data_IF_307444743716
#
_entry.id   IF_307444743716
#
_cell.length_a   1.000
_cell.length_b   1.000
_cell.length_c   1.000
_cell.angle_alpha   90.00
_cell.angle_beta   90.00
_cell.angle_gamma   90.00
#
_symmetry.space_group_name_H-M   'P 1'
#
loop_
_entity.id
_entity.type
_entity.pdbx_description
1 polymer ?
#
# COMPACT_ATOMS: atom_id res chain seq x y z
N UNK A 1 0.54 -25.52 2.09
CA UNK A 1 0.66 -24.51 2.36
C UNK A 1 0.54 -23.50 3.41
N UNK A 2 1.33 -22.37 3.92
CA UNK A 2 0.95 -21.61 4.83
C UNK A 2 0.61 -20.29 4.56
N UNK A 3 -0.27 -19.70 5.06
CA UNK A 3 -1.10 -18.66 4.32
C UNK A 3 -1.08 -17.07 5.68
N UNK A 4 -1.08 -16.50 5.68
CA UNK A 4 -1.33 -15.30 6.21
C UNK A 4 -1.76 -13.47 5.60
N UNK A 5 -2.78 -13.44 5.97
CA UNK A 5 -3.27 -11.82 5.57
C UNK A 5 -2.23 -10.73 6.48
N UNK A 6 -1.88 -10.06 5.42
CA UNK A 6 -1.53 -8.85 6.10
C UNK A 6 -2.28 -7.57 5.85
N UNK A 7 -2.34 -6.50 6.69
CA UNK A 7 -2.78 -5.04 5.99
C UNK A 7 -1.16 -4.45 6.35
N UNK A 8 -1.00 -3.52 4.70
CA UNK A 8 -0.22 -2.99 4.38
C UNK A 8 -0.11 -1.39 4.07
N UNK A 9 0.59 -0.51 4.56
CA UNK A 9 0.47 0.98 3.99
C UNK A 9 2.11 1.42 3.81
N UNK A 10 2.11 1.63 2.77
CA UNK A 10 3.19 2.40 2.22
C UNK A 10 2.89 4.05 1.66
N UNK A 11 4.33 4.76 1.60
CA UNK A 11 3.62 5.79 0.34
C UNK A 11 5.36 6.39 -0.55
N UNK A 12 4.80 7.38 -0.94
CA UNK A 12 6.21 7.49 -1.63
C UNK A 12 7.39 8.34 -0.94
N UNK A 13 8.71 7.43 -1.05
CA UNK A 13 9.64 8.18 -0.65
C UNK A 13 10.15 9.34 -0.54
N UNK A 14 10.53 10.30 0.58
CA UNK A 14 11.05 11.49 0.22
C UNK A 14 12.40 11.87 0.33
N UNK A 15 12.72 12.89 0.13
CA UNK A 15 14.00 13.80 -0.31
C UNK A 15 14.60 14.42 0.22
N UNK A 16 15.49 14.94 0.80
CA UNK A 16 16.71 16.17 0.48
C UNK A 16 16.67 17.05 -0.39
N UNK A 17 16.69 18.70 -0.12
CA UNK A 17 17.61 19.12 -1.31
C UNK A 17 18.44 18.73 -2.22
N UNK A 18 19.28 18.15 -1.10
CA UNK A 18 20.87 16.83 -1.78
C UNK A 18 20.65 15.77 -2.17
N UNK A 19 19.15 15.60 -2.53
CA UNK A 19 19.64 13.90 -2.89
C UNK A 19 19.14 12.74 -1.40
N UNK A 20 19.15 13.02 -0.68
CA UNK A 20 19.32 12.30 0.41
C UNK A 20 17.95 11.56 0.80
N UNK A 21 18.00 10.34 1.09
CA UNK A 21 16.77 9.88 1.96
C UNK A 21 16.06 10.61 3.11
N UNK A 22 14.88 11.32 3.14
CA UNK A 22 15.06 11.45 4.24
C UNK A 22 13.52 10.85 5.16
N UNK A 23 13.36 10.03 4.20
CA UNK A 23 12.36 9.20 4.64
C UNK A 23 11.75 7.94 3.55
N UNK A 24 11.68 6.93 3.61
CA UNK A 24 12.08 5.35 3.34
C UNK A 24 10.43 5.26 1.81
N UNK A 25 9.22 6.07 2.95
CA UNK A 25 8.09 5.89 2.83
C UNK A 25 7.10 4.55 3.14
N UNK A 26 8.04 3.85 3.98
CA UNK A 26 7.65 2.40 4.84
C UNK A 26 6.55 3.15 6.24
N UNK A 27 5.36 2.78 5.99
CA UNK A 27 4.50 2.95 6.90
C UNK A 27 3.96 1.79 8.19
N UNK A 28 3.95 0.73 7.44
CA UNK A 28 3.96 -0.45 8.27
C UNK A 28 3.06 -1.94 7.49
N UNK A 29 3.86 -2.93 8.01
CA UNK A 29 3.01 -4.47 7.71
C UNK A 29 2.25 -4.70 9.46
N UNK A 30 1.18 -5.47 9.18
CA UNK A 30 0.98 -5.56 9.97
C UNK A 30 0.25 -6.74 10.12
N UNK A 31 0.11 -8.74 10.27
CA UNK A 31 0.07 -9.69 9.91
C UNK A 31 -1.82 -9.59 10.88
N UNK A 32 -2.70 -10.71 10.13
CA UNK A 32 -3.48 -10.98 11.06
C UNK A 32 -3.06 -12.03 11.48
N UNK A 33 -3.14 -11.77 12.64
CA UNK A 33 -2.58 -13.48 13.36
C UNK A 33 -2.85 -12.83 14.90
N UNK A 34 -2.89 -13.95 15.82
CA UNK A 34 -3.06 -14.13 17.25
C UNK A 34 -2.40 -15.20 17.42
N UNK A 35 -2.16 -14.71 18.63
CA UNK A 35 -1.18 -16.30 19.80
C UNK A 35 -2.30 -16.76 20.02
N UNK A 36 -2.29 -18.01 20.12
CA UNK A 36 -3.80 -19.11 20.89
C UNK A 36 -3.07 -20.20 21.64
N UNK A 37 -3.65 -20.81 22.80
CA UNK A 37 -3.06 -22.19 23.02
C UNK A 37 -3.65 -23.09 22.30
N UNK A 38 -2.42 -24.09 21.92
CA UNK A 38 -2.52 -25.70 21.38
C UNK A 38 -3.56 -26.54 22.02
N UNK A 39 -5.05 -26.70 21.40
CA UNK A 39 -5.78 -27.29 21.80
C UNK A 39 -5.28 -28.70 22.19
N UNK A 40 -4.78 -29.52 21.41
CA UNK A 40 -4.15 -30.85 21.13
C UNK A 40 -2.39 -31.28 21.30
N UNK A 41 -2.44 -31.82 21.82
CA UNK A 41 -0.96 -32.37 22.03
C UNK A 41 -0.50 -32.84 20.65
N UNK A 42 0.91 -32.91 19.94
CA UNK A 42 0.96 -33.77 18.99
C UNK A 42 2.23 -34.00 19.01
N UNK A 43 2.90 -34.83 18.30
CA UNK A 43 4.35 -35.20 18.41
C UNK A 43 5.49 -34.18 18.24
N UNK A 44 5.28 -32.97 17.62
CA UNK A 44 6.09 -31.49 18.14
C UNK A 44 5.98 -30.79 18.98
N UNK A 45 4.74 -30.91 19.99
CA UNK A 45 4.26 -29.73 20.79
C UNK A 45 3.12 -30.20 21.40
N UNK A 46 3.07 -29.81 22.92
CA UNK A 46 2.27 -30.14 24.10
C UNK A 46 0.63 -29.28 24.08
N UNK A 47 -0.21 -29.93 24.17
CA UNK A 47 -1.39 -29.43 24.39
C UNK A 47 -0.90 -27.69 25.58
N UNK A 48 -1.56 -26.45 25.16
CA UNK A 48 -1.57 -25.18 25.53
C UNK A 48 0.07 -24.63 25.19
N UNK A 49 0.41 -25.32 24.46
CA UNK A 49 1.79 -24.27 23.99
C UNK A 49 0.94 -23.16 22.93
N UNK A 50 1.36 -21.75 23.33
CA UNK A 50 0.95 -20.87 22.55
C UNK A 50 1.62 -20.86 20.86
N UNK A 51 0.76 -20.91 20.12
CA UNK A 51 0.66 -20.68 18.32
C UNK A 51 0.34 -19.88 17.89
N UNK A 52 0.77 -19.20 16.55
CA UNK A 52 0.12 -18.13 16.14
C UNK A 52 -0.92 -18.32 15.34
N UNK A 53 -1.99 -18.24 15.30
CA UNK A 53 -3.09 -18.60 14.48
C UNK A 53 -3.63 -17.80 13.35
N UNK A 54 -4.31 -17.57 12.36
CA UNK A 54 -4.79 -16.62 11.46
C UNK A 54 -6.21 -16.54 11.74
N UNK A 55 -6.77 -15.64 11.71
CA UNK A 55 -8.11 -15.42 11.60
C UNK A 55 -8.79 -14.60 10.49
N UNK A 56 -10.24 -14.70 10.33
CA UNK A 56 -10.75 -13.70 9.11
C UNK A 56 -11.13 -12.50 9.64
N UNK A 57 -11.08 -11.80 8.79
CA UNK A 57 -11.21 -10.45 8.63
C UNK A 57 -12.32 -9.67 8.39
N UNK A 58 -12.87 -9.27 9.35
CA UNK A 58 -14.58 -8.64 8.84
C UNK A 58 -14.74 -7.52 8.70
N UNK A 59 -15.39 -6.18 8.66
CA UNK A 59 -15.35 -5.21 8.49
C UNK A 59 -15.43 -3.93 10.07
N UNK A 60 -15.03 -4.85 11.04
CA UNK A 60 -15.01 -4.48 12.38
C UNK A 60 -13.52 -4.70 12.74
N UNK A 61 -13.00 -5.68 12.21
CA UNK A 61 -11.68 -5.57 12.86
C UNK A 61 -10.94 -4.97 11.89
N UNK A 62 -11.17 -4.61 10.63
CA UNK A 62 -10.02 -3.83 9.69
C UNK A 62 -10.71 -2.35 10.02
N UNK A 63 -11.97 -1.95 9.99
CA UNK A 63 -11.63 -0.98 10.70
C UNK A 63 -11.13 -0.59 12.09
N UNK A 64 -10.83 -1.36 13.33
CA UNK A 64 -9.92 -1.12 14.30
C UNK A 64 -8.44 -1.41 13.68
N UNK A 65 -8.15 -1.78 12.81
CA UNK A 65 -7.06 -2.14 12.62
C UNK A 65 -6.51 -0.38 11.91
N UNK A 66 -7.49 -0.10 11.11
CA UNK A 66 -7.36 1.39 10.55
C UNK A 66 -7.20 2.38 11.70
N UNK A 67 -7.74 2.54 12.94
CA UNK A 67 -8.01 3.40 13.58
C UNK A 67 -6.97 3.20 14.71
N UNK A 68 -6.56 1.90 15.09
CA UNK A 68 -5.30 1.34 16.25
C UNK A 68 -4.39 1.16 16.00
N UNK A 69 -3.76 1.21 14.54
CA UNK A 69 -2.93 0.40 13.84
C UNK A 69 -2.33 1.60 12.74
N UNK A 70 -2.87 1.62 11.60
CA UNK A 70 -2.59 2.10 10.63
C UNK A 70 -2.62 4.03 10.62
N UNK A 71 -3.57 4.20 11.45
CA UNK A 71 -3.95 5.81 11.56
C UNK A 71 -2.47 6.53 12.40
N UNK A 72 -2.61 5.74 13.92
CA UNK A 72 -1.65 6.29 14.32
C UNK A 72 -0.05 6.18 13.96
N UNK A 73 0.21 5.10 13.36
CA UNK A 73 1.21 4.82 12.82
C UNK A 73 1.66 5.78 11.80
N UNK A 74 0.91 6.04 10.81
CA UNK A 74 0.99 7.12 10.04
C UNK A 74 0.82 8.83 10.83
N UNK A 75 0.69 8.77 11.38
CA UNK A 75 0.45 10.46 12.87
C UNK A 75 2.05 10.47 13.24
N UNK A 76 2.70 9.18 13.50
CA UNK A 76 3.96 9.35 14.18
C UNK A 76 5.19 9.17 13.28
N UNK A 77 5.01 8.54 11.94
CA UNK A 77 6.00 8.64 11.03
C UNK A 77 6.23 9.62 9.58
N UNK A 78 5.05 10.35 9.23
CA UNK A 78 4.27 10.71 8.18
C UNK A 78 5.79 12.17 8.63
N UNK A 79 6.49 12.76 7.66
CA UNK A 79 7.46 13.24 7.27
C UNK A 79 7.20 14.71 7.55
N UNK A 80 6.33 15.40 6.90
CA UNK A 80 5.62 16.71 6.80
C UNK A 80 4.46 17.09 6.31
N UNK A 81 3.82 18.22 7.48
CA UNK A 81 2.48 18.76 7.27
C UNK A 81 1.29 17.54 7.43
N UNK A 82 0.06 17.67 7.80
CA UNK A 82 -0.80 17.22 8.21
C UNK A 82 -2.12 16.55 7.00
N UNK A 83 -1.90 16.61 5.91
CA UNK A 83 -2.48 16.37 4.75
C UNK A 83 -1.89 14.78 4.48
N UNK A 84 -3.27 13.93 4.53
CA UNK A 84 -2.99 12.41 4.16
C UNK A 84 -4.30 11.83 3.25
N UNK A 85 -4.25 11.59 2.13
CA UNK A 85 -4.71 10.63 1.49
C UNK A 85 -4.38 9.37 1.68
N UNK A 86 -5.56 8.95 2.50
CA UNK A 86 -5.35 6.98 2.71
C UNK A 86 -6.35 6.19 1.75
N UNK A 87 -5.71 5.71 0.55
CA UNK A 87 -6.55 4.84 0.00
C UNK A 87 -6.51 3.24 0.02
N UNK A 88 -7.58 2.69 -0.27
CA UNK A 88 -8.32 1.72 0.30
C UNK A 88 -8.62 0.86 -0.69
N UNK A 89 -8.63 -0.16 -1.20
CA UNK A 89 -9.49 -0.68 -2.48
C UNK A 89 -10.76 -1.14 -2.02
N UNK A 90 -11.71 -2.15 -2.71
CA UNK A 90 -13.03 -2.21 -2.25
C UNK A 90 -13.20 -3.64 -1.84
N UNK A 91 -12.44 -4.30 -1.51
CA UNK A 91 -12.55 -5.76 -0.58
C UNK A 91 -14.02 -5.61 0.23
N UNK A 92 -14.76 -6.83 0.52
CA UNK A 92 -15.25 -6.89 1.40
C UNK A 92 -15.41 -6.53 2.93
N UNK A 93 -14.47 -6.70 3.12
CA UNK A 93 -14.01 -6.12 4.67
C UNK A 93 -13.54 -4.48 4.82
N UNK A 94 -13.23 -3.86 3.58
CA UNK A 94 -13.45 -2.56 3.71
C UNK A 94 -14.13 -1.46 4.46
N UNK A 95 -14.25 -0.60 5.10
CA UNK A 95 -15.60 0.30 5.46
C UNK A 95 -15.59 1.27 4.13
N UNK A 96 -16.62 1.58 4.82
CA UNK A 96 -16.59 3.10 3.43
C UNK A 96 -16.11 3.96 3.83
N UNK A 97 -15.74 5.20 2.89
CA UNK A 97 -14.70 6.31 3.10
C UNK A 97 -15.11 7.21 4.31
N UNK A 98 -16.32 6.96 4.32
CA UNK A 98 -17.19 7.93 5.29
C UNK A 98 -17.55 7.42 6.48
N UNK A 99 -16.77 6.30 7.03
CA UNK A 99 -16.72 5.45 7.95
C UNK A 99 -16.16 6.52 9.28
N UNK A 100 -17.63 6.55 10.49
CA UNK A 100 -17.47 7.70 11.34
C UNK A 100 -16.19 7.74 12.33
N UNK A 101 -15.79 6.27 12.49
CA UNK A 101 -15.02 6.00 13.55
C UNK A 101 -13.31 6.86 12.67
N UNK A 102 -13.56 5.95 11.59
CA UNK A 102 -12.34 6.10 10.92
C UNK A 102 -12.21 7.64 10.78
N UNK A 103 -12.82 8.50 9.92
CA UNK A 103 -12.89 10.11 10.05
C UNK A 103 -12.48 10.68 11.17
N UNK A 104 -13.42 10.50 12.30
CA UNK A 104 -12.15 10.51 13.75
C UNK A 104 -10.86 10.81 14.03
N UNK A 105 -10.53 9.26 13.54
CA UNK A 105 -8.89 8.82 13.68
C UNK A 105 -8.58 9.79 13.19
N UNK A 106 -8.93 9.73 11.64
CA UNK A 106 -8.44 10.45 10.88
C UNK A 106 -7.82 11.92 10.92
N UNK A 107 -9.04 12.59 11.65
CA UNK A 107 -9.07 14.00 11.77
C UNK A 107 -8.34 14.34 13.42
N UNK A 108 -8.48 13.51 14.27
CA UNK A 108 -7.73 13.76 15.16
C UNK A 108 -6.28 14.37 15.31
N UNK A 109 -6.07 15.48 16.21
CA UNK A 109 -4.83 16.09 16.57
C UNK A 109 -5.06 17.34 15.55
N UNK A 110 -6.00 17.58 14.75
CA UNK A 110 -5.70 18.69 13.61
C UNK A 110 -4.97 18.09 12.16
N UNK A 111 -5.84 16.96 12.23
CA UNK A 111 -5.05 16.42 11.05
C UNK A 111 -6.08 16.17 9.77
N UNK A 112 -5.38 16.54 8.28
CA UNK A 112 -6.44 16.93 7.48
C UNK A 112 -5.99 15.90 6.40
N UNK A 113 -6.70 14.39 7.18
CA UNK A 113 -6.40 12.86 6.51
C UNK A 113 -7.84 12.66 6.25
N UNK A 114 -7.97 11.84 4.94
CA UNK A 114 -8.85 11.71 4.24
C UNK A 114 -8.79 10.27 3.64
N UNK A 115 -9.74 9.29 3.89
CA UNK A 115 -10.12 7.84 3.20
C UNK A 115 -10.35 8.37 2.09
N UNK A 116 -9.88 7.42 1.08
CA UNK A 116 -10.24 7.04 -0.25
C UNK A 116 -10.80 5.96 -0.57
N UNK A 117 -11.63 5.70 -1.65
CA UNK A 117 -11.30 3.83 -2.26
C UNK A 117 -11.01 4.15 -3.93
N UNK A 118 -10.16 3.35 -3.79
CA UNK A 118 -9.84 2.88 -5.41
C UNK A 118 -10.91 3.00 -6.65
N UNK A 119 -11.16 2.95 -7.63
CA UNK A 119 -11.96 2.41 -8.87
C UNK A 119 -12.42 1.01 -8.77
N UNK A 120 -13.60 0.41 -9.07
CA UNK A 120 -13.46 -0.34 -9.03
C UNK A 120 -12.83 -1.09 -10.32
N UNK A 121 -12.29 -2.55 -10.28
CA UNK A 121 -11.64 -3.18 -10.79
C UNK A 121 -10.46 -2.67 -11.39
N UNK A 122 -9.59 -1.67 -10.61
CA UNK A 122 -8.61 -1.00 -10.97
C UNK A 122 -7.40 -1.30 -9.86
N UNK A 123 -6.99 -2.47 -9.94
CA UNK A 123 -5.64 -3.45 -8.72
C UNK A 123 -4.60 -2.10 -9.50
N UNK A 124 -3.86 -1.98 -10.54
CA UNK A 124 -2.88 -0.90 -11.10
C UNK A 124 -3.46 0.44 -10.86
N UNK A 125 -4.54 0.90 -9.90
CA UNK A 125 -4.45 1.94 -9.16
C UNK A 125 -3.74 2.56 -7.63
N UNK A 126 -4.03 0.60 -7.28
CA UNK A 126 -3.25 0.86 -6.04
C UNK A 126 -1.89 0.29 -5.94
N UNK A 127 -0.77 1.20 -4.86
CA UNK A 127 0.50 0.72 -4.96
C UNK A 127 0.41 -0.32 -4.24
N UNK A 128 -0.02 -0.93 -3.63
CA UNK A 128 0.27 -2.01 -2.58
C UNK A 128 0.19 -3.50 -3.94
N UNK A 129 -0.89 -3.23 -4.63
CA UNK A 129 -1.22 -4.62 -6.10
C UNK A 129 -0.56 -4.28 -6.94
N UNK A 130 0.07 -2.97 -7.33
CA UNK A 130 0.66 -2.70 -8.63
C UNK A 130 2.25 -2.84 -8.60
N UNK A 131 2.68 -3.22 -7.56
CA UNK A 131 3.90 -3.65 -7.65
C UNK A 131 5.31 -3.62 -5.70
N UNK A 132 4.34 -2.88 -5.11
CA UNK A 132 4.62 -3.16 -3.50
C UNK A 132 4.91 -4.76 -3.40
N UNK A 133 3.94 -5.57 -3.40
CA UNK A 133 3.75 -6.96 -3.17
C UNK A 133 4.38 -7.74 -3.46
N UNK A 134 4.41 -7.54 -4.48
CA UNK A 134 5.35 -8.22 -5.76
C UNK A 134 7.15 -7.96 -5.27
N UNK A 135 7.18 -6.90 -5.18
CA UNK A 135 8.40 -6.60 -4.47
C UNK A 135 8.82 -7.35 -3.14
N UNK A 136 7.72 -7.22 -2.35
CA UNK A 136 8.12 -7.62 -0.72
C UNK A 136 8.24 -9.30 -1.00
N UNK A 137 7.54 -9.79 -1.71
CA UNK A 137 7.38 -11.00 -1.94
C UNK A 137 8.66 -11.62 -2.48
N UNK A 138 9.47 -10.55 -3.53
CA UNK A 138 10.59 -11.38 -4.20
C UNK A 138 11.92 -11.57 -3.19
N UNK A 139 11.72 -10.93 -2.13
CA UNK A 139 12.39 -10.61 -0.92
C UNK A 139 12.05 -12.41 0.15
N UNK A 140 10.80 -11.96 0.23
CA UNK A 140 10.34 -13.18 1.16
C UNK A 140 10.54 -14.38 0.46
N UNK A 141 10.13 -14.65 -0.85
CA UNK A 141 10.38 -16.40 -1.01
C UNK A 141 11.96 -16.69 -0.98
N UNK A 142 12.87 -15.78 -1.02
CA UNK A 142 14.22 -16.38 -0.66
C UNK A 142 14.63 -16.99 0.68
N UNK A 143 13.54 -16.78 1.51
CA UNK A 143 13.36 -17.05 2.99
C UNK A 143 12.69 -18.44 3.14
N UNK A 144 12.67 -19.44 4.17
CA UNK A 144 12.41 -20.56 4.26
C UNK A 144 11.35 -20.33 5.30
N UNK A 145 9.95 -20.69 5.46
CA UNK A 145 9.06 -20.82 6.12
C UNK A 145 8.19 -22.60 6.30
N UNK A 146 8.60 -22.53 7.87
CA UNK A 146 7.66 -23.86 7.86
C UNK A 146 6.52 -23.91 8.80
N UNK A 147 6.12 -22.62 9.48
CA UNK A 147 5.31 -22.12 10.34
C UNK A 147 4.63 -20.79 9.66
N UNK A 148 3.42 -20.52 10.52
CA UNK A 148 3.08 -18.70 10.53
C UNK A 148 3.57 -18.18 10.85
N UNK A 149 4.46 -18.24 12.02
CA UNK A 149 5.17 -17.25 12.49
C UNK A 149 6.70 -17.31 11.86
N UNK A 150 7.24 -18.39 11.02
CA UNK A 150 8.02 -18.32 10.14
C UNK A 150 7.91 -17.52 9.04
N UNK A 151 6.40 -17.11 8.69
CA UNK A 151 6.50 -16.16 7.42
C UNK A 151 5.71 -14.89 7.81
N UNK A 152 5.22 -14.70 8.98
CA UNK A 152 5.26 -13.32 9.69
C UNK A 152 6.70 -12.60 9.80
N UNK A 153 7.58 -13.42 10.32
CA UNK A 153 8.92 -13.16 10.79
C UNK A 153 9.54 -12.72 9.67
N UNK A 154 9.45 -13.30 8.02
CA UNK A 154 10.06 -13.52 6.84
C UNK A 154 9.42 -12.21 6.43
N UNK A 155 7.70 -12.17 6.67
CA UNK A 155 7.87 -10.58 6.25
C UNK A 155 8.19 -9.42 6.41
N UNK A 156 7.64 -9.21 7.79
CA UNK A 156 8.69 -8.49 8.82
C UNK A 156 9.63 -7.89 7.94
N UNK A 157 10.88 -8.80 7.52
CA UNK A 157 12.36 -8.92 7.62
C UNK A 157 12.49 -8.59 6.16
N UNK A 158 11.37 -8.71 5.00
CA UNK A 158 11.49 -8.76 3.73
C UNK A 158 11.05 -7.12 3.97
N UNK A 159 9.96 -6.66 5.09
CA UNK A 159 10.10 -5.33 4.72
C UNK A 159 10.69 -4.12 5.31
N UNK A 160 11.38 -4.68 6.05
CA UNK A 160 12.78 -4.26 6.87
C UNK A 160 13.53 -4.06 5.66
N UNK A 161 14.33 -5.02 5.12
CA UNK A 161 15.13 -5.03 4.00
C UNK A 161 14.76 -4.66 2.71
N UNK A 162 13.56 -4.08 2.39
CA UNK A 162 13.36 -3.37 0.67
C UNK A 162 13.81 -1.95 1.45
N UNK A 163 14.66 -2.06 0.27
CA UNK A 163 14.75 -0.39 -0.14
C UNK A 163 13.85 0.05 -0.60
N UNK A 164 13.96 1.76 -0.12
CA UNK A 164 13.13 2.55 -0.47
C UNK A 164 12.83 2.47 -2.42
N UNK A 165 13.90 2.94 -3.34
CA UNK A 165 13.86 2.49 -4.71
C UNK A 165 12.88 1.36 -5.15
N UNK A 166 12.48 0.43 -4.48
CA UNK A 166 11.46 -0.14 -4.68
C UNK A 166 10.07 0.58 -5.11
N UNK A 167 9.80 1.09 -4.12
CA UNK A 167 8.79 1.90 -3.39
C UNK A 167 9.08 3.00 -4.43
N UNK A 168 9.96 3.90 -5.15
CA UNK A 168 9.74 5.05 -5.61
C UNK A 168 9.36 4.44 -6.78
N UNK A 169 10.34 3.43 -7.48
CA UNK A 169 9.80 2.54 -8.58
C UNK A 169 8.66 2.57 -9.08
N UNK A 170 7.84 1.86 -7.65
CA UNK A 170 6.06 2.01 -8.19
C UNK A 170 5.50 3.07 -7.57
N UNK A 171 5.25 4.32 -7.61
CA UNK A 171 4.66 5.47 -7.21
C UNK A 171 4.76 6.06 -8.52
N UNK A 172 6.26 5.95 -9.34
CA UNK A 172 6.41 6.51 -10.65
C UNK A 172 5.22 5.71 -11.88
N UNK A 173 5.59 4.50 -11.19
CA UNK A 173 4.90 3.96 -12.05
C UNK A 173 3.03 4.11 -12.08
N UNK A 174 3.05 4.38 -11.17
CA UNK A 174 1.70 4.29 -10.49
C UNK A 174 0.94 5.89 -11.34
N UNK A 175 1.47 7.07 -11.51
CA UNK A 175 1.53 7.94 -12.06
C UNK A 175 1.27 7.70 -13.72
N UNK A 176 2.23 6.69 -14.25
CA UNK A 176 2.36 6.43 -15.93
C UNK A 176 0.47 5.32 -16.26
N UNK A 177 0.84 4.91 -15.33
CA UNK A 177 -0.57 4.70 -15.20
C UNK A 177 -2.20 4.97 -15.48
N UNK A 178 -1.84 6.24 -14.37
CA UNK A 178 -3.00 7.56 -14.18
C UNK A 178 -3.07 8.28 -15.67
N UNK A 179 -1.80 8.52 -15.94
CA UNK A 179 -1.92 9.22 -17.44
C UNK A 179 -2.11 8.32 -18.59
N UNK A 180 -1.62 7.25 -18.80
CA UNK A 180 -2.35 6.10 -19.89
C UNK A 180 -3.98 6.07 -19.52
N UNK A 181 -4.66 5.66 -18.45
CA UNK A 181 -5.71 5.52 -18.20
C UNK A 181 -6.77 6.92 -18.79
N UNK A 182 -6.23 8.55 -18.54
CA UNK A 182 -6.49 9.09 -19.14
C UNK A 182 -6.43 9.50 -20.63
N UNK A 183 -5.41 8.94 -20.81
CA UNK A 183 -5.34 9.02 -22.36
C UNK A 183 -6.04 7.62 -23.33
N UNK A 184 -6.62 6.41 -22.21
CA UNK A 184 -7.88 5.85 -23.15
C UNK A 184 -9.08 5.74 -22.39
N UNK A 185 -9.49 7.06 -22.09
CA UNK A 185 -11.07 7.64 -21.50
C UNK A 185 -11.33 6.59 -20.45
N UNK A 186 -10.22 6.02 -19.20
CA UNK A 186 -10.57 5.39 -18.37
C UNK A 186 -10.61 3.90 -18.45
N UNK A 187 -10.47 3.34 -19.90
CA UNK A 187 -10.27 1.85 -19.93
C UNK A 187 -9.30 1.12 -19.11
N UNK A 188 -9.11 -0.13 -18.68
CA UNK A 188 -8.14 -0.26 -18.00
C UNK A 188 -7.03 -1.39 -18.84
N UNK A 189 -7.15 -1.43 -20.29
CA UNK A 189 -6.68 -2.30 -21.25
C UNK A 189 -5.16 -1.30 -22.32
N UNK A 190 -4.27 -1.37 -21.06
CA UNK A 190 -3.27 -0.69 -22.00
C UNK A 190 -1.67 -1.68 -21.44
N UNK A 191 -1.27 -1.26 -22.46
CA UNK A 191 0.27 -1.88 -21.48
C UNK A 191 1.32 -0.75 -20.19
N UNK A 192 1.86 -1.34 -19.28
CA UNK A 192 2.19 -0.37 -18.15
C UNK A 192 3.66 0.21 -19.19
N UNK A 193 3.29 1.53 -19.11
CA UNK A 193 4.57 2.12 -19.22
C UNK A 193 6.21 1.71 -19.15
N UNK A 194 7.09 1.26 -19.57
CA UNK A 194 8.78 1.43 -19.39
C UNK A 194 9.16 2.40 -19.81
N UNK A 195 9.14 3.30 -18.29
CA UNK A 195 9.69 4.16 -17.90
C UNK A 195 11.38 4.46 -17.64
N UNK A 196 11.88 3.41 -18.33
CA UNK A 196 14.02 3.26 -17.90
C UNK A 196 14.37 3.75 -16.62
N UNK A 197 13.33 3.24 -15.25
CA UNK A 197 13.80 4.10 -14.54
C UNK A 197 14.79 4.13 -14.01
N UNK A 198 15.64 2.87 -13.88
CA UNK A 198 17.32 2.47 -13.11
C UNK A 198 17.81 3.69 -14.51
N UNK A 199 17.63 3.70 -15.89
CA UNK A 199 18.53 5.07 -16.36
C UNK A 199 18.46 6.23 -15.88
N UNK A 200 17.21 6.65 -15.68
CA UNK A 200 16.99 8.13 -15.09
C UNK A 200 17.04 8.18 -13.70
N UNK A 201 17.38 7.36 -12.82
CA UNK A 201 17.75 7.13 -11.79
C UNK A 201 19.39 7.61 -11.59
N UNK A 202 20.15 6.67 -12.77
CA UNK A 202 21.49 6.78 -12.61
C UNK A 202 21.80 8.77 -13.23
N UNK A 203 21.14 8.58 -14.46
CA UNK A 203 21.59 10.33 -14.71
C UNK A 203 20.91 11.32 -14.07
N UNK A 204 19.97 11.26 -13.25
CA UNK A 204 19.35 12.55 -12.48
C UNK A 204 19.98 12.33 -10.60
N UNK A 205 20.19 11.24 -10.37
CA UNK A 205 20.40 10.72 -8.97
C UNK A 205 19.09 10.13 -8.43
N UNK A 206 17.90 10.96 -8.59
CA UNK A 206 16.87 10.02 -8.02
C UNK A 206 15.80 10.11 -9.13
N UNK A 207 14.40 9.56 -9.30
CA UNK A 207 13.50 9.54 -9.82
C UNK A 207 12.27 10.77 -9.97
N UNK A 208 11.74 11.80 -11.02
CA UNK A 208 11.09 12.91 -10.34
C UNK A 208 9.98 12.11 -9.89
N UNK A 209 9.51 13.40 -9.31
CA UNK A 209 8.73 13.48 -8.13
C UNK A 209 7.00 13.73 -8.87
N UNK A 210 7.13 14.18 -10.37
CA UNK A 210 5.99 13.93 -11.11
C UNK A 210 6.21 13.69 -12.50
N UNK A 211 5.49 12.50 -13.42
CA UNK A 211 5.82 12.84 -14.42
C UNK A 211 4.94 13.93 -15.27
N UNK A 212 5.47 14.54 -16.55
CA UNK A 212 4.44 15.38 -17.26
C UNK A 212 3.75 14.79 -17.33
N UNK A 213 2.84 15.30 -17.73
CA UNK A 213 1.64 15.29 -18.17
C UNK A 213 1.01 16.38 -19.39
N UNK A 214 1.28 15.98 -20.51
CA UNK A 214 0.72 16.24 -21.93
C UNK A 214 -0.45 17.15 -22.06
N UNK A 215 -0.70 18.52 -22.44
CA UNK A 215 -1.97 19.40 -22.75
C UNK A 215 -2.69 18.22 -23.07
N UNK A 216 -2.46 17.76 -24.70
CA UNK A 216 -3.61 16.99 -25.18
C UNK A 216 -4.16 15.91 -24.39
N UNK A 217 -3.25 15.12 -23.33
CA UNK A 217 -4.12 13.68 -22.51
C UNK A 217 -4.67 14.33 -21.80
N UNK A 218 -4.30 15.32 -21.02
CA UNK A 218 -5.27 16.65 -20.16
C UNK A 218 -6.84 17.20 -20.41
N UNK A 219 -6.33 17.88 -21.89
CA UNK A 219 -7.52 18.23 -22.48
C UNK A 219 -8.61 17.41 -23.24
N UNK A 220 -8.25 16.52 -23.50
CA UNK A 220 -8.75 15.06 -23.72
C UNK A 220 -9.59 14.00 -22.59
N UNK A 221 -8.82 14.39 -21.58
CA UNK A 221 -9.46 13.15 -20.33
C UNK A 221 -10.82 14.03 -19.87
N UNK A 222 -10.52 15.74 -19.69
CA UNK A 222 -11.12 16.93 -19.73
C UNK A 222 -12.39 17.13 -20.44
N UNK A 223 -12.47 16.68 -21.87
CA UNK A 223 -13.50 16.95 -22.91
C UNK A 223 -13.86 15.62 -22.13
N UNK A 224 -14.04 14.41 -22.32
CA UNK A 224 -14.44 13.19 -22.25
C UNK A 224 -15.25 13.27 -20.75
N UNK A 225 -14.41 13.49 -19.95
CA UNK A 225 -15.01 13.69 -18.38
C UNK A 225 -16.47 14.20 -18.42
N UNK A 226 -16.41 16.11 -19.74
CA UNK A 226 -17.57 16.81 -19.77
C UNK A 226 -18.80 16.26 -20.61
N UNK A 227 -18.39 15.19 -21.06
CA UNK A 227 -19.51 14.35 -21.89
C UNK A 227 -20.04 13.15 -21.14
N UNK A 228 -19.36 12.62 -20.26
CA UNK A 228 -20.15 11.79 -19.59
C UNK A 228 -20.75 12.65 -18.65
N UNK A 229 -20.84 13.78 -17.85
CA UNK A 229 -21.24 14.26 -16.43
C UNK A 229 -22.60 14.69 -16.67
N UNK A 230 -22.93 15.09 -17.76
CA UNK A 230 -24.29 15.45 -18.46
C UNK A 230 -25.53 14.68 -18.05
N UNK A 231 -25.23 13.42 -17.01
CA UNK A 231 -26.33 12.68 -16.88
C UNK A 231 -26.97 12.87 -15.23
#
# INVERSE_FOLDING_TARGET
MIKVMFLAAVARPRWSAKNHCIWDGKIGVWPFAVYEPAERSSKNRAAGTLELKTYTVDRDIYRQALCRMVIPRIKAVWPSGKRVVLQQDNAKPHVTVDDPEVHSACSAGGWDMKLTAQPANSPDFNANDLGFFASLQSLQHKMKAKTIEDLVNNVDDAFAKLHYTALDKVFLTLQSVLQETMHIDGCNKYKIPHLAKDTLRTSTGLLPPSLTCSDRVYDKARRFLSSVGQK
#
